data_IF_345204668751
#
_entry.id   IF_345204668751
#
_cell.length_a   1.000
_cell.length_b   1.000
_cell.length_c   1.000
_cell.angle_alpha   90.00
_cell.angle_beta   90.00
_cell.angle_gamma   90.00
#
_symmetry.space_group_name_H-M   'P 1'
#
loop_
_entity.id
_entity.type
_entity.pdbx_description
1 polymer ?
#
# COMPACT_ATOMS: atom_id res chain seq x y z
N UNK A 1 20.24 -21.19 12.02
CA UNK A 1 19.25 -20.42 12.57
C UNK A 1 17.80 -21.42 12.60
N UNK A 2 17.53 -21.43 13.43
CA UNK A 2 16.61 -22.38 13.98
C UNK A 2 15.07 -22.20 13.72
N UNK A 3 14.52 -22.64 12.40
CA UNK A 3 13.30 -22.57 11.76
C UNK A 3 12.00 -22.23 12.70
N UNK A 4 12.38 -23.06 13.66
CA UNK A 4 11.00 -23.52 14.81
C UNK A 4 11.04 -21.88 16.03
N UNK A 5 12.09 -21.40 16.12
CA UNK A 5 12.37 -20.06 16.88
C UNK A 5 11.53 -19.09 16.53
N UNK A 6 11.82 -18.44 14.43
CA UNK A 6 11.10 -17.82 14.26
C UNK A 6 9.74 -17.69 13.95
N UNK A 7 9.32 -18.83 13.81
CA UNK A 7 7.87 -19.40 13.65
C UNK A 7 7.46 -18.71 15.20
N UNK A 8 7.55 -19.32 15.99
CA UNK A 8 6.97 -18.96 17.24
C UNK A 8 7.40 -17.58 17.87
N UNK A 9 8.30 -16.27 17.44
CA UNK A 9 8.12 -15.24 17.48
C UNK A 9 7.35 -14.77 16.55
N UNK A 10 7.32 -14.64 15.39
CA UNK A 10 6.13 -14.43 14.23
C UNK A 10 4.32 -14.37 14.77
N UNK A 11 4.15 -15.93 15.33
CA UNK A 11 3.32 -16.28 15.75
C UNK A 11 2.94 -14.96 17.09
N UNK A 12 3.82 -14.89 18.09
CA UNK A 12 3.91 -13.41 18.80
C UNK A 12 3.87 -12.61 18.85
N UNK A 13 4.27 -12.06 17.57
CA UNK A 13 3.96 -10.46 17.09
C UNK A 13 2.36 -10.70 16.53
N UNK A 14 2.27 -11.78 15.21
CA UNK A 14 0.90 -11.73 15.39
C UNK A 14 -0.25 -11.57 16.16
N UNK A 15 -0.31 -12.54 16.94
CA UNK A 15 -1.02 -12.46 18.46
C UNK A 15 -0.90 -10.92 19.42
N UNK A 16 0.38 -10.36 19.25
CA UNK A 16 0.37 -9.13 19.95
C UNK A 16 -0.26 -8.20 19.08
N UNK A 17 0.07 -8.05 17.66
CA UNK A 17 -0.86 -7.60 16.92
C UNK A 17 -2.19 -7.69 17.23
N UNK A 18 -2.81 -8.90 16.96
CA UNK A 18 -4.26 -9.34 17.15
C UNK A 18 -4.92 -8.84 18.65
N UNK A 19 -3.95 -8.99 19.83
CA UNK A 19 -4.00 -9.48 20.76
C UNK A 19 -4.58 -7.30 20.94
N UNK A 20 -3.18 -6.50 20.42
CA UNK A 20 -3.90 -5.06 19.84
C UNK A 20 -5.06 -5.06 19.69
N UNK A 21 -5.32 -5.48 18.22
CA UNK A 21 -6.06 -4.92 17.69
C UNK A 21 -7.83 -5.88 17.33
N UNK A 22 -7.71 -7.07 18.75
CA UNK A 22 -8.78 -7.50 19.37
C UNK A 22 -9.69 -6.18 19.97
N UNK A 23 -9.08 -5.79 20.69
CA UNK A 23 -9.83 -4.53 21.41
C UNK A 23 -10.47 -3.33 20.82
N UNK A 24 -11.93 -3.91 20.78
CA UNK A 24 -12.82 -3.36 20.46
C UNK A 24 -12.98 -1.65 20.06
N UNK A 25 -12.14 -1.22 20.66
CA UNK A 25 -12.00 0.59 21.19
C UNK A 25 -10.84 1.04 20.45
N UNK A 26 -10.68 1.25 18.93
CA UNK A 26 -10.13 1.56 18.38
C UNK A 26 -10.41 3.75 18.11
N UNK A 27 -9.81 4.29 18.88
CA UNK A 27 -10.31 5.14 18.72
C UNK A 27 -10.72 6.10 17.37
N UNK A 28 -9.75 5.86 16.60
CA UNK A 28 -9.19 5.85 14.76
C UNK A 28 -10.65 4.86 14.15
N UNK A 29 -10.67 3.72 14.73
CA UNK A 29 -11.85 3.07 13.73
C UNK A 29 -13.11 3.98 14.36
N UNK A 30 -13.47 4.12 15.07
CA UNK A 30 -14.69 4.33 15.60
C UNK A 30 -14.74 5.77 15.01
N UNK A 31 -13.83 6.59 14.85
CA UNK A 31 -13.74 8.10 14.40
C UNK A 31 -14.19 7.48 12.66
N UNK A 32 -13.36 6.87 11.93
CA UNK A 32 -13.24 6.25 11.00
C UNK A 32 -14.89 5.71 10.56
N UNK A 33 -15.14 4.76 11.16
CA UNK A 33 -16.33 3.93 11.22
C UNK A 33 -17.83 5.17 11.58
N UNK A 34 -17.84 5.93 12.27
CA UNK A 34 -18.96 6.94 12.55
C UNK A 34 -18.71 7.80 11.32
N UNK A 35 -17.92 8.65 10.73
CA UNK A 35 -17.50 9.49 9.79
C UNK A 35 -18.45 8.76 8.43
N UNK A 36 -17.78 7.14 8.19
CA UNK A 36 -18.63 6.20 6.95
C UNK A 36 -20.39 6.23 7.50
N UNK A 37 -20.62 5.93 8.76
CA UNK A 37 -21.89 5.95 9.04
C UNK A 37 -22.85 6.82 8.95
N UNK A 38 -21.92 8.38 9.07
CA UNK A 38 -22.64 9.60 8.38
C UNK A 38 -22.58 9.90 6.96
N UNK A 39 -22.32 8.85 6.34
CA UNK A 39 -22.90 8.87 5.29
C UNK A 39 -24.07 8.20 4.59
N UNK A 40 -24.77 7.39 5.45
CA UNK A 40 -26.48 7.08 5.71
C UNK A 40 -26.15 6.16 4.15
N UNK A 41 -25.17 5.32 4.14
CA UNK A 41 -24.77 3.80 3.65
C UNK A 41 -25.71 2.70 4.56
N UNK A 42 -27.00 2.34 4.09
CA UNK A 42 -27.64 1.49 4.97
C UNK A 42 -27.13 0.26 4.97
N UNK A 43 -26.63 -0.23 6.54
CA UNK A 43 -26.51 -1.93 7.07
C UNK A 43 -26.92 -2.63 5.65
N UNK A 44 -27.77 -2.37 5.10
CA UNK A 44 -28.23 -3.64 4.33
C UNK A 44 -27.11 -3.24 2.86
N UNK A 45 -26.38 -2.82 2.75
CA UNK A 45 -25.25 -2.68 1.48
C UNK A 45 -24.02 -2.84 2.24
N UNK A 46 -23.62 -2.57 3.55
CA UNK A 46 -22.53 -2.51 3.94
C UNK A 46 -23.02 -2.71 5.61
N UNK A 47 -21.92 -3.85 6.39
CA UNK A 47 -22.12 -4.18 7.03
C UNK A 47 -20.93 -3.31 7.81
N UNK A 48 -20.72 -2.28 8.46
CA UNK A 48 -19.52 -1.47 9.14
C UNK A 48 -19.04 -2.21 10.43
N UNK A 49 -19.93 -2.79 11.83
CA UNK A 49 -19.99 -3.76 12.66
C UNK A 49 -18.94 -5.25 12.13
N UNK A 50 -18.56 -5.49 10.91
CA UNK A 50 -18.23 -6.64 10.66
C UNK A 50 -16.28 -6.15 11.01
N UNK A 51 -15.82 -7.25 12.25
CA UNK A 51 -14.39 -6.83 12.40
C UNK A 51 -13.42 -7.57 11.28
N UNK A 52 -13.83 -7.74 10.05
CA UNK A 52 -13.30 -7.65 9.24
C UNK A 52 -13.03 -6.95 7.99
N UNK A 53 -13.92 -5.99 7.80
CA UNK A 53 -13.92 -5.02 7.42
C UNK A 53 -13.20 -3.68 7.87
N UNK A 54 -13.21 -3.83 9.65
CA UNK A 54 -12.73 -2.81 10.23
C UNK A 54 -10.73 -2.70 9.89
N UNK A 55 -10.55 -4.10 10.22
CA UNK A 55 -9.05 -4.68 10.08
C UNK A 55 -8.62 -4.47 8.68
N UNK A 56 -9.80 -4.81 7.47
CA UNK A 56 -9.23 -4.05 6.36
C UNK A 56 -8.66 -2.79 5.89
N UNK A 57 -9.55 -1.92 6.53
CA UNK A 57 -9.68 -0.84 7.10
C UNK A 57 -8.04 -0.04 7.32
N UNK A 58 -8.01 -0.52 8.97
CA UNK A 58 -6.80 -0.71 9.12
C UNK A 58 -5.13 -0.63 8.48
N UNK A 59 -5.20 -1.77 8.25
CA UNK A 59 -4.27 -2.06 7.39
C UNK A 59 -3.86 -1.37 6.06
N UNK A 60 -4.68 -0.94 5.52
CA UNK A 60 -4.75 -0.25 4.59
C UNK A 60 -4.45 1.10 4.56
N UNK A 61 -4.77 1.36 5.82
CA UNK A 61 -4.08 2.49 6.58
C UNK A 61 -2.91 2.66 6.90
N UNK A 62 -2.40 1.66 7.24
CA UNK A 62 -1.05 1.44 8.45
C UNK A 62 -0.18 1.24 7.01
N UNK A 63 -0.38 0.83 5.91
CA UNK A 63 0.28 0.69 5.13
C UNK A 63 1.47 1.97 4.54
N UNK A 64 1.11 2.26 4.34
CA UNK A 64 1.20 3.84 3.80
C UNK A 64 2.32 4.54 4.80
N UNK A 65 1.51 4.57 5.93
CA UNK A 65 2.44 5.36 7.28
C UNK A 65 3.66 4.44 7.46
N UNK A 66 3.89 3.22 7.76
CA UNK A 66 4.83 2.24 8.20
C UNK A 66 5.88 2.33 7.24
N UNK A 67 5.68 2.38 5.76
CA UNK A 67 6.92 2.28 4.53
C UNK A 67 7.49 3.58 4.94
N UNK A 68 6.34 4.65 4.62
CA UNK A 68 6.95 6.02 4.58
C UNK A 68 7.64 6.50 5.86
N UNK A 69 7.37 6.38 7.02
CA UNK A 69 7.93 6.33 8.17
C UNK A 69 9.53 5.31 8.67
N UNK A 70 9.18 4.05 8.01
CA UNK A 70 10.97 3.21 8.11
C UNK A 70 11.86 3.99 7.21
N UNK A 71 11.23 4.42 5.27
CA UNK A 71 12.15 5.35 4.60
C UNK A 71 12.85 6.36 5.32
N UNK A 72 11.57 7.21 5.82
CA UNK A 72 12.12 8.35 6.86
C UNK A 72 13.49 8.56 7.60
N UNK A 73 12.88 7.13 8.78
CA UNK A 73 13.98 6.56 9.43
C UNK A 73 15.25 6.29 8.82
N UNK A 74 15.40 5.50 7.99
CA UNK A 74 16.58 4.77 7.04
C UNK A 74 17.30 6.46 6.51
N UNK A 75 16.65 7.58 5.88
CA UNK A 75 17.34 8.18 5.44
C UNK A 75 18.17 9.64 6.15
N UNK A 76 17.66 9.33 7.48
CA UNK A 76 18.26 10.21 8.62
C UNK A 76 18.77 9.45 9.40
N UNK A 77 17.96 8.27 10.23
CA UNK A 77 19.12 7.94 10.73
C UNK A 77 19.99 6.02 10.58
N UNK A 78 19.63 6.35 9.13
CA UNK A 78 20.57 4.53 8.67
C UNK A 78 20.20 3.32 9.39
N UNK A 79 18.99 3.39 10.54
CA UNK A 79 18.77 1.79 11.15
C UNK A 79 18.65 1.16 10.52
N UNK A 80 17.77 1.01 9.46
CA UNK A 80 17.72 -0.54 8.71
C UNK A 80 19.04 -0.58 7.86
N UNK A 81 19.79 -0.20 7.29
CA UNK A 81 21.05 -0.53 6.19
C UNK A 81 22.19 -0.44 7.34
N UNK A 82 22.11 -0.38 8.79
CA UNK A 82 23.02 -0.86 9.77
C UNK A 82 22.61 -2.13 9.76
N UNK A 83 21.02 -2.24 10.79
CA UNK A 83 20.61 -3.60 10.83
C UNK A 83 20.92 -4.75 10.14
N UNK A 84 20.96 -4.83 8.67
CA UNK A 84 21.34 -5.93 7.75
C UNK A 84 22.80 -5.33 6.89
N UNK A 85 23.37 -4.93 7.45
CA UNK A 85 24.96 -4.53 7.30
C UNK A 85 25.71 -4.04 6.19
N UNK A 86 24.29 -3.28 5.44
CA UNK A 86 24.22 -2.38 4.26
C UNK A 86 23.19 -1.75 3.60
N UNK A 87 23.51 -1.18 2.51
CA UNK A 87 22.41 -0.14 1.96
C UNK A 87 21.70 -0.97 1.28
N UNK A 88 22.40 -1.72 -0.18
CA UNK A 88 21.55 -2.46 -0.89
C UNK A 88 20.77 -3.75 0.16
N UNK A 89 21.63 -4.13 0.72
CA UNK A 89 20.78 -5.96 1.60
C UNK A 89 19.80 -4.96 2.30
N UNK A 90 19.91 -3.91 3.37
CA UNK A 90 18.71 -3.66 4.00
C UNK A 90 17.56 -3.10 2.69
N UNK A 91 17.77 -2.21 1.79
CA UNK A 91 16.60 -1.62 0.88
C UNK A 91 16.00 -3.43 0.20
N UNK A 92 16.68 -3.95 -0.15
CA UNK A 92 15.89 -5.71 -0.48
C UNK A 92 15.19 -6.19 0.95
N UNK A 93 15.40 -6.10 2.13
CA UNK A 93 15.03 -6.80 3.43
C UNK A 93 14.00 -5.73 3.64
N UNK A 94 13.91 -4.22 3.63
CA UNK A 94 12.69 -3.49 3.47
C UNK A 94 11.46 -3.73 2.55
N UNK A 95 12.24 -3.77 1.08
CA UNK A 95 11.40 -4.00 0.14
C UNK A 95 10.51 -5.48 0.21
N UNK A 96 11.29 -6.36 0.98
CA UNK A 96 10.95 -8.11 1.34
C UNK A 96 9.40 -7.69 2.14
N UNK A 97 9.88 -6.66 3.32
CA UNK A 97 9.06 -6.83 4.20
C UNK A 97 7.77 -6.10 3.52
N UNK A 98 7.71 -4.49 3.25
CA UNK A 98 6.81 -4.03 2.38
C UNK A 98 5.78 -4.89 1.40
N UNK A 99 6.81 -6.34 0.78
CA UNK A 99 5.67 -7.05 0.06
C UNK A 99 4.71 -8.05 0.56
N UNK A 100 5.55 -8.51 1.50
CA UNK A 100 4.45 -9.39 3.02
C UNK A 100 3.67 -8.79 2.93
N UNK A 101 4.03 -7.11 3.90
CA UNK A 101 3.02 -6.50 4.39
C UNK A 101 1.56 -6.69 3.37
N UNK A 102 2.16 -5.86 2.22
CA UNK A 102 1.04 -5.80 1.28
C UNK A 102 0.25 -6.79 0.98
N UNK A 103 1.00 -8.01 0.51
CA UNK A 103 0.24 -9.45 0.35
C UNK A 103 -0.85 -9.35 1.50
N UNK A 104 -0.63 -9.29 3.05
CA UNK A 104 -1.34 -9.83 4.37
C UNK A 104 -2.06 -8.66 4.10
N UNK A 105 -2.01 -7.49 3.74
CA UNK A 105 -3.21 -6.76 3.71
C UNK A 105 -4.12 -6.93 2.54
N UNK A 106 -4.04 -7.42 1.24
CA UNK A 106 -4.60 -7.83 0.27
C UNK A 106 -5.60 -9.30 0.59
N UNK A 107 -4.45 -10.28 1.04
CA UNK A 107 -5.76 -10.96 2.00
C UNK A 107 -6.68 -10.56 2.73
N UNK A 108 -6.32 -9.71 4.02
CA UNK A 108 -7.79 -8.96 4.58
C UNK A 108 -8.41 -8.57 3.72
N UNK A 109 -8.03 -7.80 2.69
CA UNK A 109 -9.65 -7.28 2.40
C UNK A 109 -9.57 -7.99 1.54
N UNK A 110 -9.39 -9.01 0.97
CA UNK A 110 -10.64 -10.30 0.31
C UNK A 110 -11.21 -11.16 1.39
N UNK A 111 -10.50 -11.02 2.61
CA UNK A 111 -11.48 -11.73 3.97
C UNK A 111 -12.85 -10.86 3.90
N UNK A 112 -12.23 -9.60 4.17
CA UNK A 112 -13.38 -8.68 4.68
C UNK A 112 -14.39 -8.40 3.17
N UNK A 113 -14.24 -8.81 1.23
CA UNK A 113 -15.08 -8.56 0.81
C UNK A 113 -16.19 -9.91 0.88
N UNK A 114 -15.41 -10.76 0.99
CA UNK A 114 -16.42 -12.15 0.82
C UNK A 114 -16.76 -12.50 2.20
N UNK A 115 -17.31 -11.63 3.29
CA UNK A 115 -18.40 -11.56 4.22
C UNK A 115 -19.11 -10.65 4.11
N UNK A 116 -19.38 -9.53 3.42
CA UNK A 116 -20.36 -8.53 3.46
C UNK A 116 -21.04 -9.10 2.29
N UNK A 117 -21.70 -8.49 2.74
CA UNK A 117 -23.62 -8.76 1.39
C UNK A 117 -22.78 -8.33 0.01
N UNK A 118 -23.12 -8.66 -0.72
CA UNK A 118 -23.10 -8.79 -2.49
C UNK A 118 -24.58 -7.11 -2.85
N UNK A 119 -24.13 -7.16 -3.68
CA UNK A 119 -25.27 -5.82 -5.02
C UNK A 119 -25.75 -6.44 -5.69
N UNK A 120 -27.02 -7.06 -5.85
CA UNK A 120 -27.16 -7.81 -7.75
C UNK A 120 -27.23 -6.90 -8.79
N UNK A 121 -27.35 -5.08 -8.19
CA UNK A 121 -26.59 -4.30 -9.72
C UNK A 121 -25.57 -4.31 -9.92
N UNK A 122 -24.35 -4.81 -9.47
CA UNK A 122 -23.07 -5.20 -9.76
C UNK A 122 -22.85 -6.22 -10.26
N UNK A 123 -23.88 -7.22 -10.42
CA UNK A 123 -23.71 -8.53 -11.43
C UNK A 123 -23.88 -8.03 -12.88
N UNK A 124 -24.16 -6.88 -13.59
CA UNK A 124 -24.53 -6.70 -14.58
C UNK A 124 -23.29 -7.07 -15.57
N UNK A 125 -23.60 -7.68 -16.63
CA UNK A 125 -22.32 -8.31 -17.27
C UNK A 125 -21.72 -6.94 -18.13
N UNK A 126 -22.17 -5.85 -17.83
CA UNK A 126 -21.31 -4.72 -18.50
C UNK A 126 -20.28 -4.16 -17.48
N UNK A 127 -20.79 -4.24 -15.90
CA UNK A 127 -19.61 -4.06 -14.79
C UNK A 127 -18.79 -4.87 -14.72
N UNK A 128 -19.06 -6.59 -15.16
CA UNK A 128 -18.44 -7.81 -15.14
C UNK A 128 -17.09 -7.03 -16.10
N UNK A 129 -17.51 -6.86 -17.63
CA UNK A 129 -16.87 -6.25 -17.99
C UNK A 129 -15.63 -5.13 -18.17
N UNK A 130 -16.22 -4.41 -17.35
CA UNK A 130 -15.41 -2.74 -16.78
C UNK A 130 -14.33 -3.51 -15.78
N UNK A 131 -14.73 -4.53 -14.86
CA UNK A 131 -13.79 -5.22 -14.17
C UNK A 131 -13.07 -5.79 -14.72
N UNK A 132 -12.92 -6.59 -15.65
CA UNK A 132 -11.64 -7.24 -16.39
C UNK A 132 -10.89 -6.11 -17.18
N UNK A 133 -11.59 -5.05 -17.54
CA UNK A 133 -10.92 -3.96 -18.63
C UNK A 133 -9.62 -3.21 -17.49
N UNK A 134 -10.63 -2.85 -16.12
CA UNK A 134 -9.91 -1.78 -15.80
C UNK A 134 -8.65 -2.60 -14.77
N UNK A 135 -8.78 -4.27 -14.57
CA UNK A 135 -7.89 -5.10 -13.89
C UNK A 135 -6.72 -5.32 -14.92
N UNK A 136 -6.98 -5.16 -15.92
CA UNK A 136 -5.72 -5.05 -17.27
C UNK A 136 -5.16 -3.69 -17.27
N UNK A 137 -5.97 -3.05 -17.25
CA UNK A 137 -5.63 -1.17 -16.92
C UNK A 137 -4.56 -1.46 -15.96
N UNK A 138 -4.90 -1.49 -14.97
CA UNK A 138 -4.29 -1.69 -13.43
C UNK A 138 -3.08 -2.34 -13.42
N UNK A 139 -3.07 -3.74 -13.70
CA UNK A 139 -1.96 -4.47 -13.98
C UNK A 139 -0.54 -4.01 -15.08
N UNK A 140 -1.43 -3.68 -16.03
CA UNK A 140 0.13 -2.68 -17.10
C UNK A 140 0.42 -1.80 -16.27
N UNK A 141 -0.77 -1.46 -15.71
CA UNK A 141 0.50 -0.10 -15.16
C UNK A 141 1.70 -0.54 -13.97
N UNK A 142 1.14 -1.17 -13.41
CA UNK A 142 1.72 -1.82 -11.87
C UNK A 142 3.00 -2.90 -13.11
N UNK A 143 2.95 -3.19 -13.46
CA UNK A 143 4.10 -4.17 -13.97
C UNK A 143 4.92 -3.33 -15.09
N UNK A 144 4.42 -2.56 -15.45
CA UNK A 144 5.46 -1.94 -16.35
C UNK A 144 6.12 -0.49 -15.41
N UNK A 145 5.11 -0.09 -14.17
CA UNK A 145 6.32 0.71 -13.20
C UNK A 145 7.29 -0.07 -12.74
N UNK A 146 7.14 -1.32 -12.29
CA UNK A 146 7.79 -2.29 -11.70
C UNK A 146 9.04 -2.61 -12.49
N UNK A 147 8.88 -2.86 -13.96
CA UNK A 147 10.14 -3.03 -14.67
C UNK A 147 11.10 -2.02 -15.22
N UNK A 148 10.42 -0.67 -15.09
CA UNK A 148 11.28 0.62 -14.95
C UNK A 148 11.93 0.97 -13.86
N UNK A 149 11.36 0.70 -12.79
CA UNK A 149 12.08 0.85 -11.75
C UNK A 149 12.66 0.18 -10.87
N UNK A 150 12.57 -1.48 -11.50
CA UNK A 150 13.30 -2.45 -10.45
C UNK A 150 12.49 -2.60 -9.13
N UNK A 151 13.75 -3.44 -8.28
CA UNK A 151 13.51 -3.16 -6.75
C UNK A 151 13.32 -1.88 -6.31
N UNK A 152 14.66 -1.48 -6.00
CA UNK A 152 15.30 -0.63 -5.77
C UNK A 152 14.53 0.80 -6.02
N UNK A 153 13.66 0.96 -7.07
CA UNK A 153 13.57 2.25 -7.39
C UNK A 153 12.14 2.27 -6.77
N UNK A 154 11.43 0.72 -7.22
CA UNK A 154 10.31 0.60 -6.36
C UNK A 154 9.76 0.65 -4.52
N UNK A 155 10.84 0.48 -3.81
CA UNK A 155 10.98 -0.17 -2.64
C UNK A 155 11.66 0.76 -1.68
N UNK A 156 11.93 2.49 -2.07
CA UNK A 156 11.80 3.40 -1.19
C UNK A 156 14.01 3.59 -1.75
N UNK A 157 14.56 2.63 -1.96
CA UNK A 157 15.94 2.65 -2.62
C UNK A 157 16.56 4.36 -2.30
N UNK A 158 16.07 5.13 -2.43
CA UNK A 158 16.62 6.53 -2.74
C UNK A 158 17.12 7.18 -1.19
N UNK A 159 15.81 6.35 -0.59
CA UNK A 159 16.13 6.66 0.92
C UNK A 159 17.46 6.26 1.50
N UNK A 160 17.96 4.66 0.95
CA UNK A 160 18.98 4.56 1.04
C UNK A 160 20.46 4.90 0.55
N UNK A 161 20.09 5.89 -0.01
CA UNK A 161 21.06 6.21 -1.09
C UNK A 161 21.47 5.56 -2.08
N UNK A 162 20.12 4.80 -2.94
CA UNK A 162 20.11 3.66 -4.00
C UNK A 162 19.48 4.55 -4.67
N UNK A 163 20.34 5.06 -5.91
CA UNK A 163 19.67 6.29 -6.87
C UNK A 163 19.37 5.56 -8.12
N UNK A 164 18.51 6.41 -8.82
CA UNK A 164 18.19 5.76 -10.24
C UNK A 164 19.10 7.24 -10.66
N UNK A 165 19.78 6.73 -12.31
CA UNK A 165 20.70 7.60 -13.24
C UNK A 165 19.41 8.81 -13.47
N UNK A 166 18.49 8.65 -13.54
CA UNK A 166 17.27 9.46 -14.45
C UNK A 166 15.92 9.00 -13.86
N UNK A 167 15.12 10.36 -13.43
CA UNK A 167 13.57 9.79 -13.53
C UNK A 167 13.34 9.55 -14.66
N UNK A 168 12.77 8.18 -14.41
CA UNK A 168 11.89 7.45 -15.27
C UNK A 168 10.68 8.35 -15.58
N UNK A 169 10.81 8.87 -17.22
CA UNK A 169 10.10 9.81 -18.37
C UNK A 169 8.99 8.69 -18.87
N UNK A 170 9.69 7.92 -19.32
CA UNK A 170 9.37 6.55 -20.51
C UNK A 170 7.68 6.05 -19.57
N UNK A 171 6.95 5.37 -20.59
CA UNK A 171 5.62 4.41 -20.35
C UNK A 171 6.22 3.77 -19.03
N UNK A 172 5.36 3.19 -18.20
CA UNK A 172 3.77 4.56 -17.64
C UNK A 172 4.01 6.13 -17.67
N UNK A 173 5.10 6.14 -16.77
CA UNK A 173 5.38 7.37 -16.20
C UNK A 173 5.03 8.57 -17.05
N UNK A 174 5.12 8.51 -18.33
CA UNK A 174 4.29 9.85 -19.28
C UNK A 174 3.24 9.94 -19.67
N UNK A 175 2.36 9.01 -18.80
CA UNK A 175 0.97 9.23 -19.02
C UNK A 175 0.21 9.61 -17.58
N UNK A 176 0.72 9.28 -16.56
CA UNK A 176 0.43 9.20 -14.76
C UNK A 176 1.69 9.64 -14.18
N UNK A 177 1.80 10.44 -12.77
CA UNK A 177 2.84 10.78 -12.21
C UNK A 177 3.03 9.47 -10.96
N UNK A 178 2.27 8.49 -10.80
CA UNK A 178 2.22 7.65 -9.93
C UNK A 178 1.53 6.31 -10.43
N UNK A 179 2.10 5.87 -11.58
CA UNK A 179 1.23 4.70 -12.67
C UNK A 179 1.03 3.37 -11.35
N UNK A 180 1.56 3.38 -10.58
CA UNK A 180 1.62 1.73 -9.79
C UNK A 180 1.10 2.24 -8.44
N UNK A 181 0.63 3.35 -7.71
CA UNK A 181 -0.92 3.75 -7.09
C UNK A 181 -1.68 3.50 -7.87
N UNK A 182 -1.90 4.36 -8.98
CA UNK A 182 -3.08 4.36 -9.87
C UNK A 182 -3.37 3.16 -10.08
N UNK A 183 -2.50 2.06 -10.91
CA UNK A 183 -2.92 0.85 -11.29
C UNK A 183 -2.84 -0.20 -9.88
N UNK A 184 -2.72 0.04 -8.69
CA UNK A 184 -3.29 -0.61 -7.66
C UNK A 184 -4.48 -0.40 -7.32
N UNK A 185 -4.80 0.76 -7.68
CA UNK A 185 -6.28 1.32 -7.23
C UNK A 185 -7.09 0.72 -7.95
N UNK A 186 -7.03 0.29 -9.54
CA UNK A 186 -7.50 -0.13 -10.48
C UNK A 186 -7.91 -1.82 -10.08
N UNK A 187 -7.02 -1.94 -9.67
CA UNK A 187 -7.41 -3.71 -9.14
C UNK A 187 -8.03 -3.79 -8.10
N UNK A 188 -7.58 -2.99 -7.05
CA UNK A 188 -8.68 -2.74 -6.00
C UNK A 188 -9.88 -2.84 -6.62
N UNK A 189 -10.44 -2.00 -7.36
CA UNK A 189 -11.81 -1.59 -7.67
C UNK A 189 -12.28 -2.65 -9.07
N UNK A 190 -11.16 -3.25 -9.59
CA UNK A 190 -11.71 -4.49 -10.65
C UNK A 190 -12.07 -6.06 -9.41
N UNK A 191 -11.32 -5.92 -8.29
CA UNK A 191 -11.46 -7.68 -7.30
C UNK A 191 -12.86 -7.07 -6.61
N UNK A 192 -13.37 -5.72 -6.39
CA UNK A 192 -14.41 -5.48 -5.75
C UNK A 192 -16.16 -5.59 -6.58
N UNK A 193 -15.45 -5.16 -7.97
CA UNK A 193 -17.06 -5.48 -9.16
C UNK A 193 -16.73 -6.94 -9.40
N UNK A 194 -15.60 -7.91 -9.44
CA UNK A 194 -15.45 -9.08 -9.61
C UNK A 194 -16.71 -9.66 -8.42
N UNK A 195 -16.29 -9.22 -7.49
CA UNK A 195 -16.90 -9.63 -6.10
C UNK A 195 -18.58 -9.33 -5.95
N UNK A 196 -18.67 -8.21 -6.74
CA UNK A 196 -20.19 -7.50 -6.49
C UNK A 196 -20.38 -6.60 -5.05
N UNK A 197 -19.57 -6.44 -4.43
CA UNK A 197 -18.98 -6.09 -3.01
C UNK A 197 -18.90 -4.56 -3.18
N UNK A 198 -20.13 -4.02 -2.88
CA UNK A 198 -20.00 -2.13 -2.37
C UNK A 198 -18.98 -2.23 -1.26
N UNK A 199 -18.81 -3.08 -0.49
CA UNK A 199 -17.96 -3.22 0.75
C UNK A 199 -16.16 -2.92 -0.46
N UNK A 200 -15.82 -3.85 -1.03
CA UNK A 200 -14.91 -3.90 -1.54
C UNK A 200 -14.74 -2.21 -2.56
N UNK A 201 -15.79 -1.70 -3.10
CA UNK A 201 -15.71 -0.27 -3.76
C UNK A 201 -15.14 0.46 -2.61
N UNK A 202 -15.78 0.58 -1.43
CA UNK A 202 -15.60 1.03 -0.54
C UNK A 202 -13.83 0.80 0.25
N UNK A 203 -13.52 -0.11 0.09
CA UNK A 203 -12.31 -0.14 0.63
C UNK A 203 -11.42 0.04 -0.74
N UNK A 204 -11.60 -0.22 -2.22
CA UNK A 204 -11.07 0.34 -3.40
C UNK A 204 -10.65 1.87 -2.87
N UNK A 205 -11.69 2.55 -2.28
CA UNK A 205 -11.92 4.17 -2.78
C UNK A 205 -10.17 4.45 -1.07
N UNK A 206 -10.93 3.91 -0.28
CA UNK A 206 -10.07 3.69 0.60
C UNK A 206 -8.26 3.68 0.70
N UNK A 207 -8.17 2.99 -0.19
CA UNK A 207 -6.96 2.48 -0.78
C UNK A 207 -6.63 3.74 -1.71
N UNK A 208 -7.52 4.19 -2.73
CA UNK A 208 -6.67 5.62 -2.98
C UNK A 208 -6.80 6.90 -2.48
N UNK A 209 -7.58 7.13 -1.42
CA UNK A 209 -7.37 7.89 -0.49
C UNK A 209 -6.09 7.98 -0.15
N UNK A 210 -5.53 6.80 0.89
CA UNK A 210 -4.27 6.46 1.13
C UNK A 210 -3.26 6.49 0.27
N UNK A 211 -3.41 5.93 -0.60
CA UNK A 211 -2.33 6.49 -1.71
C UNK A 211 -2.04 7.73 -2.24
N UNK A 212 -3.07 8.67 -2.28
CA UNK A 212 -3.14 10.12 -2.62
C UNK A 212 -2.29 10.71 -1.78
N UNK A 213 -2.65 10.36 0.03
CA UNK A 213 -1.74 11.15 0.85
C UNK A 213 -0.48 10.95 1.04
N UNK A 214 -0.20 9.23 0.66
CA UNK A 214 1.01 8.87 0.23
C UNK A 214 1.99 9.58 -0.45
N UNK A 215 1.45 9.67 -1.82
CA UNK A 215 2.07 10.66 -2.97
C UNK A 215 2.37 12.23 -2.50
N UNK A 216 1.01 12.68 -1.85
CA UNK A 216 1.60 13.66 -0.93
C UNK A 216 3.03 14.34 -0.10
N UNK A 217 3.56 13.24 0.84
CA UNK A 217 4.52 13.46 1.32
C UNK A 217 5.73 12.62 0.57
N UNK A 218 5.56 11.55 -0.18
CA UNK A 218 6.81 11.18 -0.73
C UNK A 218 7.19 11.99 -1.38
N UNK A 219 6.24 12.26 -2.73
CA UNK A 219 6.97 13.13 -3.84
C UNK A 219 7.75 14.32 -3.40
N UNK A 220 7.30 15.16 -2.51
CA UNK A 220 7.87 16.40 -2.12
C UNK A 220 9.61 15.42 -1.78
N UNK A 221 9.51 15.03 -0.79
CA UNK A 221 10.56 14.63 -0.02
C UNK A 221 11.59 13.47 -0.72
N UNK A 222 11.15 12.90 -2.17
CA UNK A 222 12.29 12.34 -2.95
C UNK A 222 12.67 13.45 -4.37
N UNK A 223 12.07 14.91 -4.67
CA UNK A 223 12.34 15.81 -5.20
C UNK A 223 13.54 16.30 -4.16
N UNK A 224 13.45 16.40 -3.08
CA UNK A 224 14.20 16.80 -1.97
C UNK A 224 15.86 16.04 -2.38
N UNK A 225 15.47 14.64 -1.84
CA UNK A 225 16.43 14.06 -1.88
C UNK A 225 17.87 14.10 -3.75
N UNK A 226 17.11 14.41 -4.62
CA UNK A 226 17.69 14.44 -6.19
C UNK A 226 17.84 15.53 -6.19
N UNK A 227 17.12 16.72 -5.55
CA UNK A 227 18.03 17.70 -5.39
C UNK A 227 19.23 18.38 -5.05
N UNK A 228 18.88 17.71 -3.52
CA UNK A 228 20.15 17.55 -2.34
C UNK A 228 21.44 16.96 -3.27
N UNK A 229 21.64 15.59 -3.75
CA UNK A 229 21.95 15.28 -4.68
C UNK A 229 22.86 15.93 -5.59
N UNK A 230 21.90 16.70 -6.51
CA UNK A 230 22.90 17.22 -7.72
C UNK A 230 23.93 18.70 -7.49
N UNK A 231 23.45 18.95 -5.87
CA UNK A 231 23.71 19.82 -5.84
C UNK A 231 25.58 19.65 -5.06
N UNK A 232 25.14 18.82 -4.46
CA UNK A 232 26.68 18.03 -3.63
C UNK A 232 27.65 17.43 -4.99
N UNK A 233 27.08 16.81 -5.81
CA UNK A 233 27.86 16.44 -6.93
C UNK A 233 28.70 17.51 -7.73
N UNK A 234 27.95 18.86 -8.04
CA UNK A 234 28.62 19.56 -8.65
C UNK A 234 30.03 19.92 -7.41
N UNK A 235 29.50 20.54 -5.87
CA UNK A 235 30.74 20.88 -5.42
C UNK A 235 31.83 19.60 -5.26
N UNK A 236 31.53 18.65 -5.42
CA UNK A 236 32.95 17.79 -5.75
C UNK A 236 33.41 17.96 -7.03
N UNK A 237 33.03 18.34 -8.11
CA UNK A 237 33.81 18.46 -9.73
C UNK A 237 33.97 19.52 -9.45
N UNK A 238 33.84 20.94 -8.54
CA UNK A 238 34.65 22.27 -8.65
C UNK A 238 36.00 22.15 -7.76
#
# INVERSE_FOLDING_TARGET
MDLPVVKDKLKQVYYFIDSLLSKRDYPLVKILLGFLESLHLRSSVINFYDPKLARALIYITLAPIIWNVLARLEYFFHIISFLFFGKRTGCYALALWILLFSLYRDFLVMEAIQVQPTLRYLEQTHLLALAYVLGALGGVLVITSFLRLGITGTFLGDYFGIYLEEKVSGFPFSFCSNPMYDGSTLLFISKALLASSPAGLLLAFWVYVMYRIACAFEEPFTNYIYRYRATSQNKKGK
#
